data_IF_613134638050
#
_entry.id   IF_613134638050
#
_cell.length_a   1.000
_cell.length_b   1.000
_cell.length_c   1.000
_cell.angle_alpha   90.00
_cell.angle_beta   90.00
_cell.angle_gamma   90.00
#
_symmetry.space_group_name_H-M   'P 1'
#
loop_
_entity.id
_entity.type
_entity.pdbx_description
1 polymer ?
#
# COMPACT_ATOMS: atom_id res chain seq x y z
N UNK A 1 -5.91 32.03 7.76
CA UNK A 1 -4.95 32.00 8.20
C UNK A 1 -4.18 30.58 7.81
N UNK A 2 -3.69 30.38 7.11
CA UNK A 2 -3.12 28.82 6.35
C UNK A 2 -1.98 28.86 6.91
N UNK A 3 -2.19 27.41 7.85
CA UNK A 3 -0.65 26.98 8.76
C UNK A 3 -0.72 25.79 8.06
N UNK A 4 0.17 25.54 7.16
CA UNK A 4 1.03 24.50 6.47
C UNK A 4 1.50 23.49 7.39
N UNK A 5 1.43 23.00 7.94
CA UNK A 5 1.17 21.99 8.98
C UNK A 5 2.07 20.84 8.26
N UNK A 6 3.60 21.56 8.56
CA UNK A 6 4.54 20.35 8.56
C UNK A 6 4.50 19.08 9.26
N UNK A 7 4.59 18.24 8.80
CA UNK A 7 4.31 16.48 9.39
C UNK A 7 5.57 16.35 10.53
N UNK A 8 4.82 16.64 11.80
CA UNK A 8 6.74 16.10 12.73
C UNK A 8 6.91 15.56 12.98
N UNK A 9 8.56 15.06 12.52
CA UNK A 9 9.00 13.92 12.09
C UNK A 9 8.65 12.64 13.11
N UNK A 10 8.33 11.39 12.31
CA UNK A 10 8.73 10.09 13.43
C UNK A 10 9.89 9.97 13.51
N UNK A 11 10.26 9.72 15.21
CA UNK A 11 11.75 8.99 15.53
C UNK A 11 10.92 7.99 16.33
N UNK A 12 11.95 7.17 16.47
CA UNK A 12 12.27 6.17 17.73
C UNK A 12 11.77 6.48 19.14
N UNK A 13 11.11 6.04 20.55
CA UNK A 13 11.54 6.67 21.17
C UNK A 13 13.02 6.29 21.77
N UNK A 14 13.79 7.22 22.61
CA UNK A 14 14.90 7.23 23.08
C UNK A 14 16.01 8.11 22.14
N UNK A 15 15.37 8.53 21.30
CA UNK A 15 16.69 9.82 20.65
C UNK A 15 16.41 11.08 21.10
N UNK A 16 15.68 11.38 22.23
CA UNK A 16 15.18 13.13 22.56
C UNK A 16 15.31 12.64 24.65
N UNK A 17 15.79 13.28 24.85
CA UNK A 17 15.91 12.90 26.63
C UNK A 17 14.68 14.50 26.83
N UNK A 18 13.59 14.61 26.97
CA UNK A 18 12.75 15.33 27.96
C UNK A 18 10.99 14.60 27.95
N UNK A 19 10.46 14.64 29.33
CA UNK A 19 8.97 14.27 29.30
C UNK A 19 8.32 14.57 28.40
N UNK A 20 7.46 13.61 28.33
CA UNK A 20 6.33 13.17 26.93
C UNK A 20 6.48 11.99 25.81
N UNK A 21 5.41 11.08 26.09
CA UNK A 21 5.83 10.21 24.94
C UNK A 21 6.35 10.16 23.91
N UNK A 22 6.52 11.10 23.55
CA UNK A 22 7.99 11.74 22.25
C UNK A 22 7.55 11.61 21.08
N UNK A 23 6.15 11.13 20.69
CA UNK A 23 5.48 10.30 19.46
C UNK A 23 4.66 11.21 18.96
N UNK A 24 5.04 11.90 17.35
CA UNK A 24 4.60 12.99 16.99
C UNK A 24 2.58 12.20 16.55
N UNK A 25 2.19 13.07 16.75
CA UNK A 25 0.28 13.06 16.22
C UNK A 25 0.57 13.49 15.08
N UNK A 26 -0.01 12.47 14.11
CA UNK A 26 -0.72 12.35 12.99
C UNK A 26 -1.86 13.45 12.86
N UNK A 27 -2.28 14.39 12.30
CA UNK A 27 -3.12 14.98 12.14
C UNK A 27 -3.46 15.09 10.68
N UNK A 28 -4.73 14.56 10.19
CA UNK A 28 -5.13 14.50 8.68
C UNK A 28 -6.25 15.47 8.73
N UNK A 29 -5.92 16.42 8.07
CA UNK A 29 -7.22 17.45 7.60
C UNK A 29 -8.82 17.12 7.02
N UNK A 30 -9.39 17.51 6.85
CA UNK A 30 -10.89 17.41 6.20
C UNK A 30 -10.68 16.95 5.05
N UNK A 31 -10.05 18.48 4.37
CA UNK A 31 -9.75 18.28 2.37
C UNK A 31 -9.36 17.15 2.27
N UNK A 32 -7.92 17.04 2.81
CA UNK A 32 -6.79 15.46 2.41
C UNK A 32 -7.75 14.17 2.77
N UNK A 33 -8.52 14.45 3.43
CA UNK A 33 -8.97 12.76 3.93
C UNK A 33 -10.00 13.28 2.59
N UNK A 34 -10.88 13.91 2.35
CA UNK A 34 -12.02 14.06 1.27
C UNK A 34 -11.41 13.36 -0.22
N UNK A 35 -10.19 14.41 -0.42
CA UNK A 35 -9.50 13.73 -1.39
C UNK A 35 -8.86 13.07 -1.48
N UNK A 36 -8.73 11.75 -0.46
CA UNK A 36 -8.15 10.51 -0.55
C UNK A 36 -9.32 9.67 -0.85
N UNK A 37 -10.97 9.94 -0.16
CA UNK A 37 -12.11 9.52 -0.41
C UNK A 37 -12.87 9.69 -2.02
N UNK A 38 -11.92 10.32 -2.34
CA UNK A 38 -12.43 10.41 -4.25
C UNK A 38 -11.36 9.95 -4.98
N UNK A 39 -10.27 8.85 -4.26
CA UNK A 39 -9.16 8.92 -4.68
C UNK A 39 -7.97 9.82 -5.15
N UNK A 40 -7.99 10.97 -4.89
CA UNK A 40 -7.80 12.40 -5.38
C UNK A 40 -6.62 12.91 -4.82
N UNK A 41 -5.83 11.99 -3.63
CA UNK A 41 -5.21 12.83 -2.73
C UNK A 41 -3.37 13.11 -2.85
N UNK A 42 -3.28 12.37 -4.01
CA UNK A 42 -1.94 12.90 -4.54
C UNK A 42 -0.95 12.67 -3.85
N UNK A 43 0.25 12.80 -4.20
CA UNK A 43 1.65 12.69 -3.33
C UNK A 43 1.58 13.65 -2.06
N UNK A 44 1.17 14.54 -1.54
CA UNK A 44 0.89 15.19 -0.40
C UNK A 44 0.37 14.16 0.54
N UNK A 45 -1.18 14.04 0.21
CA UNK A 45 -1.73 12.71 1.21
C UNK A 45 -0.54 11.16 1.38
N UNK A 46 0.34 10.81 0.40
CA UNK A 46 0.68 9.70 0.22
C UNK A 46 2.12 10.16 1.30
N UNK A 47 2.42 11.50 1.00
CA UNK A 47 3.82 11.61 1.90
C UNK A 47 3.07 11.79 4.06
N UNK A 48 1.89 12.19 4.23
CA UNK A 48 1.56 12.17 5.09
C UNK A 48 1.18 10.66 5.85
N UNK A 49 0.33 9.62 4.86
CA UNK A 49 0.48 8.64 5.73
C UNK A 49 1.89 7.60 5.46
N UNK A 50 2.69 7.84 4.74
CA UNK A 50 4.34 7.73 5.12
C UNK A 50 4.98 7.85 6.16
N UNK A 51 4.53 8.98 6.30
CA UNK A 51 4.87 9.67 7.98
C UNK A 51 4.14 8.90 9.30
N UNK A 52 2.82 8.41 9.15
CA UNK A 52 2.24 7.12 9.85
C UNK A 52 2.71 5.83 10.19
N UNK A 53 2.90 5.45 8.67
CA UNK A 53 3.61 4.23 8.43
C UNK A 53 5.36 3.74 9.13
N UNK A 54 5.87 5.18 9.14
CA UNK A 54 7.00 5.05 10.08
C UNK A 54 6.96 4.88 11.27
N UNK A 55 6.00 5.88 11.90
CA UNK A 55 5.97 5.76 13.32
C UNK A 55 5.23 4.18 13.89
N UNK A 56 4.02 4.08 13.71
CA UNK A 56 3.92 2.56 13.43
C UNK A 56 5.13 1.76 13.73
N UNK A 57 5.79 1.71 12.47
CA UNK A 57 7.25 0.85 12.41
C UNK A 57 7.95 0.95 13.23
N UNK A 58 8.68 1.91 13.73
CA UNK A 58 9.21 2.84 15.07
C UNK A 58 8.21 2.01 15.92
N UNK A 59 7.20 2.35 16.09
CA UNK A 59 6.60 1.46 17.73
C UNK A 59 6.64 0.08 17.86
N UNK A 60 6.55 -0.74 16.33
CA UNK A 60 6.45 -1.95 15.89
C UNK A 60 7.77 -2.86 17.06
N UNK A 61 8.64 -2.08 16.07
CA UNK A 61 10.18 -2.25 17.11
C UNK A 61 10.34 -1.58 18.15
N UNK A 62 10.01 -0.69 19.11
CA UNK A 62 9.65 -0.30 20.61
C UNK A 62 9.21 -1.85 21.20
N UNK A 63 8.19 -1.90 20.60
CA UNK A 63 7.49 -3.11 21.20
C UNK A 63 7.76 -4.85 21.30
N UNK A 64 8.58 -5.11 20.75
CA UNK A 64 9.65 -6.05 20.21
C UNK A 64 10.87 -5.62 21.28
N UNK A 65 11.41 -5.09 21.59
CA UNK A 65 12.42 -4.12 22.32
C UNK A 65 11.91 -4.65 23.73
N UNK A 66 10.89 -4.31 24.03
CA UNK A 66 10.02 -4.34 25.65
C UNK A 66 9.72 -6.04 25.51
N UNK A 67 9.30 -6.39 24.69
CA UNK A 67 9.08 -8.44 25.09
C UNK A 67 9.99 -9.02 24.78
N UNK A 68 11.44 -8.72 23.89
CA UNK A 68 12.62 -9.59 24.23
C UNK A 68 13.33 -9.04 24.50
N UNK A 69 13.90 -8.84 25.65
CA UNK A 69 15.04 -7.68 26.59
C UNK A 69 16.21 -8.01 26.40
N UNK A 70 15.94 -9.94 26.55
CA UNK A 70 17.39 -10.65 26.49
C UNK A 70 17.84 -10.95 25.01
N UNK A 71 16.91 -10.67 24.09
CA UNK A 71 17.87 -10.88 22.48
C UNK A 71 18.96 -9.96 22.14
N UNK A 72 20.04 -10.70 22.22
CA UNK A 72 21.07 -9.99 21.96
C UNK A 72 21.78 -9.31 20.44
N UNK A 73 20.97 -10.01 19.80
CA UNK A 73 20.79 -9.42 18.13
C UNK A 73 20.00 -8.49 17.85
N UNK A 74 18.56 -8.95 18.18
CA UNK A 74 18.17 -7.43 18.25
C UNK A 74 18.31 -6.19 18.46
N UNK A 75 18.83 -6.65 19.92
CA UNK A 75 19.47 -5.18 20.70
C UNK A 75 20.54 -4.42 19.85
N UNK A 76 21.38 -5.49 19.49
CA UNK A 76 22.41 -4.75 18.91
C UNK A 76 21.97 -4.00 16.91
N UNK A 77 21.10 -4.80 16.29
CA UNK A 77 20.13 -4.71 15.44
C UNK A 77 19.28 -3.31 15.54
N UNK A 78 18.95 -2.84 16.91
CA UNK A 78 18.34 -2.02 16.89
C UNK A 78 19.03 -0.64 17.44
N UNK A 79 20.04 -1.05 17.80
CA UNK A 79 21.10 0.43 18.45
C UNK A 79 21.88 0.77 16.95
N UNK A 80 22.01 -0.08 16.25
CA UNK A 80 22.55 -0.06 14.92
C UNK A 80 21.72 1.31 14.44
N UNK A 81 20.16 0.53 14.23
CA UNK A 81 19.00 1.20 13.42
C UNK A 81 18.91 3.07 14.25
N UNK A 82 18.86 2.83 15.40
CA UNK A 82 18.83 4.34 16.28
C UNK A 82 20.11 5.52 15.85
N UNK A 83 21.37 4.57 15.69
CA UNK A 83 22.36 5.48 15.22
C UNK A 83 22.77 5.63 13.55
N UNK A 84 21.49 5.04 12.78
CA UNK A 84 21.66 4.96 11.56
C UNK A 84 20.37 6.10 11.50
N UNK A 85 19.44 6.42 12.32
CA UNK A 85 18.35 7.85 12.30
C UNK A 85 19.22 8.97 12.70
N UNK A 86 20.32 8.85 13.28
CA UNK A 86 21.21 10.35 13.56
C UNK A 86 22.18 10.78 12.68
N UNK A 87 22.27 9.92 11.84
CA UNK A 87 23.90 9.78 10.61
C UNK A 87 23.37 9.54 9.20
N UNK A 88 22.29 9.06 8.79
CA UNK A 88 21.56 9.14 7.68
C UNK A 88 20.03 9.06 7.81
N UNK A 89 19.48 9.71 7.87
CA UNK A 89 18.00 9.60 8.31
C UNK A 89 16.99 9.03 6.97
N UNK A 90 17.78 9.07 5.49
CA UNK A 90 16.99 8.66 4.31
C UNK A 90 17.10 6.77 4.17
N UNK A 91 18.49 6.57 4.79
CA UNK A 91 18.37 4.98 4.68
C UNK A 91 18.11 4.61 5.78
N UNK A 92 17.67 5.10 7.14
CA UNK A 92 16.66 5.01 8.39
C UNK A 92 15.30 4.65 7.27
N UNK A 93 15.03 5.58 6.90
CA UNK A 93 13.45 5.15 6.43
C UNK A 93 13.51 4.08 5.60
N UNK A 94 14.16 4.27 4.85
CA UNK A 94 14.04 2.68 3.74
C UNK A 94 14.14 1.75 4.63
N UNK A 95 14.85 1.58 5.67
CA UNK A 95 14.95 0.39 6.17
C UNK A 95 13.22 0.33 7.20
N UNK A 96 13.05 1.23 7.37
CA UNK A 96 11.50 1.01 7.74
C UNK A 96 10.66 0.74 7.03
N UNK A 97 10.67 1.39 5.63
CA UNK A 97 9.62 1.25 4.94
C UNK A 97 9.92 -0.05 4.45
N UNK A 98 10.47 -1.02 4.48
CA UNK A 98 10.56 -2.08 3.39
C UNK A 98 9.37 -2.73 4.05
N UNK A 99 8.58 -2.96 2.84
CA UNK A 99 7.50 -3.75 3.12
C UNK A 99 7.21 -4.83 3.64
N UNK A 100 8.75 -5.72 4.29
CA UNK A 100 7.92 -7.02 5.30
C UNK A 100 8.28 -6.56 6.24
N UNK A 101 9.09 -5.78 7.04
CA UNK A 101 9.25 -5.17 8.12
C UNK A 101 7.80 -5.21 9.37
N UNK A 102 6.82 -4.71 8.90
CA UNK A 102 5.48 -4.48 9.49
C UNK A 102 4.80 -5.71 9.48
N UNK A 103 4.92 -6.76 8.43
CA UNK A 103 4.51 -8.29 8.89
C UNK A 103 5.53 -9.07 9.36
N UNK A 104 6.47 -9.13 9.45
CA UNK A 104 7.22 -9.88 10.26
C UNK A 104 7.52 -9.06 11.65
N UNK A 105 7.00 -7.75 12.18
CA UNK A 105 7.52 -7.63 13.67
C UNK A 105 5.76 -7.60 14.10
N UNK A 106 4.89 -7.83 13.65
CA UNK A 106 3.51 -8.15 13.92
C UNK A 106 3.68 -9.80 13.90
N UNK A 107 4.08 -10.39 13.05
CA UNK A 107 4.13 -11.84 13.50
C UNK A 107 5.12 -12.19 14.57
N UNK A 108 6.09 -11.80 14.92
CA UNK A 108 7.22 -11.71 15.77
C UNK A 108 6.19 -11.55 17.35
N UNK A 109 5.72 -10.68 17.60
CA UNK A 109 5.06 -9.85 18.37
C UNK A 109 3.48 -10.90 19.04
N UNK A 110 2.80 -11.66 17.99
CA UNK A 110 2.19 -12.30 18.33
C UNK A 110 2.79 -14.08 18.01
N UNK A 111 3.79 -14.33 17.87
CA UNK A 111 4.25 -15.26 18.32
C UNK A 111 4.75 -15.63 20.00
N UNK A 112 5.43 -14.43 20.06
CA UNK A 112 6.10 -14.40 21.51
C UNK A 112 4.58 -13.80 22.37
N UNK A 113 3.63 -13.68 22.31
CA UNK A 113 2.47 -13.69 22.94
C UNK A 113 2.17 -14.58 23.20
N UNK A 114 2.13 -15.97 21.87
CA UNK A 114 1.50 -17.46 22.30
C UNK A 114 2.25 -17.91 23.20
N UNK A 115 3.13 -18.09 23.83
CA UNK A 115 4.50 -18.59 24.32
C UNK A 115 5.95 -18.85 23.77
N UNK A 116 6.81 -19.24 24.08
CA UNK A 116 8.51 -19.02 24.32
C UNK A 116 8.59 -19.81 22.64
N UNK A 117 7.58 -20.03 22.03
CA UNK A 117 7.92 -20.75 20.41
C UNK A 117 8.73 -19.55 19.77
N UNK A 118 10.04 -19.77 19.38
CA UNK A 118 11.04 -18.88 18.39
C UNK A 118 10.25 -18.71 17.38
N UNK A 119 10.04 -17.73 16.81
CA UNK A 119 9.53 -17.39 15.51
C UNK A 119 10.11 -17.70 14.26
N UNK A 120 9.89 -18.67 13.21
CA UNK A 120 10.69 -18.77 11.96
C UNK A 120 12.09 -18.23 11.61
N UNK A 121 11.42 -16.94 11.78
CA UNK A 121 12.43 -16.01 11.44
C UNK A 121 12.18 -15.10 12.62
N UNK A 122 13.15 -15.56 13.78
CA UNK A 122 13.53 -14.90 15.36
C UNK A 122 14.21 -13.82 14.85
N UNK A 123 14.46 -12.19 15.78
CA UNK A 123 14.84 -11.10 15.86
C UNK A 123 16.34 -11.53 15.25
N UNK A 124 17.11 -12.51 15.67
CA UNK A 124 18.53 -12.50 15.22
C UNK A 124 18.37 -13.68 13.46
N UNK A 125 17.57 -13.94 13.16
CA UNK A 125 17.52 -14.72 11.83
C UNK A 125 18.01 -13.31 10.99
N UNK A 126 18.64 -14.38 9.70
CA UNK A 126 18.92 -13.94 8.48
C UNK A 126 17.64 -12.74 7.71
N UNK A 127 16.30 -12.87 8.28
CA UNK A 127 15.14 -12.34 7.94
C UNK A 127 15.22 -11.85 9.06
N UNK A 128 15.58 -11.34 10.39
CA UNK A 128 15.52 -10.45 11.04
C UNK A 128 15.62 -8.99 10.71
N UNK A 129 16.15 -8.22 12.14
CA UNK A 129 16.21 -7.32 12.08
C UNK A 129 17.18 -6.51 11.63
N UNK A 130 18.33 -7.35 11.62
CA UNK A 130 19.95 -7.55 11.58
C UNK A 130 19.95 -7.39 9.73
N UNK A 131 19.16 -8.42 9.16
CA UNK A 131 19.13 -8.68 7.78
C UNK A 131 18.49 -7.45 7.40
N UNK A 132 16.92 -7.21 8.20
CA UNK A 132 16.90 -6.18 7.12
C UNK A 132 17.97 -4.66 6.54
N UNK A 133 18.51 -4.45 7.81
CA UNK A 133 19.49 -3.20 7.62
C UNK A 133 20.76 -4.13 6.29
N UNK A 134 21.10 -5.43 6.41
CA UNK A 134 22.21 -5.64 5.86
C UNK A 134 22.05 -5.84 4.54
N UNK A 135 20.41 -6.45 3.99
CA UNK A 135 19.69 -6.67 2.63
C UNK A 135 20.00 -5.46 1.80
N UNK A 136 20.58 -6.17 0.89
CA UNK A 136 20.59 -4.90 -0.35
C UNK A 136 18.79 -4.65 -1.13
N UNK A 137 18.64 -3.73 -1.76
CA UNK A 137 17.54 -3.31 -2.49
C UNK A 137 17.80 -4.77 -3.43
N UNK A 138 16.63 -5.39 -4.23
CA UNK A 138 16.91 -5.89 -5.46
C UNK A 138 17.09 -4.67 -6.71
N UNK A 139 17.20 -5.46 -8.06
CA UNK A 139 16.91 -4.71 -9.25
C UNK A 139 15.84 -3.20 -9.13
N UNK A 140 16.85 -1.98 -9.23
CA UNK A 140 16.28 -0.95 -8.87
C UNK A 140 15.89 -0.44 -10.88
N UNK A 141 14.68 -0.15 -11.04
CA UNK A 141 14.42 0.61 -12.34
C UNK A 141 14.32 2.14 -12.14
N UNK A 142 14.76 2.52 -13.06
CA UNK A 142 14.53 3.99 -13.06
C UNK A 142 13.53 4.65 -14.37
N UNK A 143 12.35 4.82 -14.37
CA UNK A 143 11.22 5.17 -15.30
C UNK A 143 11.00 6.49 -15.18
N UNK A 144 11.80 7.05 -16.46
CA UNK A 144 11.21 8.73 -16.08
C UNK A 144 9.99 8.71 -17.57
N UNK A 145 9.08 9.74 -17.76
CA UNK A 145 7.96 10.11 -18.81
C UNK A 145 7.70 11.28 -18.41
N UNK A 146 7.66 12.36 -19.03
CA UNK A 146 7.42 13.65 -18.96
C UNK A 146 7.56 14.42 -17.84
N UNK A 147 8.68 14.50 -17.60
CA UNK A 147 9.64 15.08 -16.31
C UNK A 147 8.69 14.16 -15.16
N UNK A 148 8.44 13.10 -15.00
CA UNK A 148 8.09 11.81 -13.92
C UNK A 148 8.63 11.47 -13.71
N UNK A 149 9.28 11.25 -12.70
CA UNK A 149 10.19 9.91 -12.63
C UNK A 149 9.98 8.76 -11.35
N UNK A 150 9.71 7.64 -11.73
CA UNK A 150 9.69 6.32 -10.92
C UNK A 150 10.40 5.26 -10.18
N UNK A 151 11.08 4.92 -9.30
CA UNK A 151 12.06 3.90 -9.33
C UNK A 151 11.92 2.80 -8.06
N UNK A 152 11.19 1.75 -8.40
CA UNK A 152 11.03 0.69 -7.93
C UNK A 152 11.86 -0.06 -8.07
N UNK A 153 11.78 -0.84 -6.82
CA UNK A 153 12.67 -2.19 -6.85
C UNK A 153 11.86 -3.32 -7.68
N UNK A 154 12.16 -4.36 -7.89
CA UNK A 154 11.46 -5.24 -8.16
C UNK A 154 11.60 -6.43 -7.27
N UNK A 155 11.27 -6.43 -6.25
CA UNK A 155 11.51 -7.79 -5.25
C UNK A 155 11.03 -9.12 -5.35
N UNK A 156 11.88 -9.60 -6.17
CA UNK A 156 12.27 -11.11 -6.63
C UNK A 156 13.20 -11.80 -6.00
N UNK A 157 14.21 -11.46 -4.70
CA UNK A 157 14.96 -12.14 -4.21
C UNK A 157 15.49 -11.80 -2.34
N UNK A 158 14.36 -10.69 -2.15
CA UNK A 158 13.53 -10.63 -0.73
C UNK A 158 14.45 -11.69 0.45
N UNK A 159 14.74 -11.78 1.42
CA UNK A 159 14.67 -12.54 2.67
C UNK A 159 13.94 -13.02 3.33
N UNK A 160 12.25 -12.37 3.08
CA UNK A 160 11.08 -12.74 3.41
C UNK A 160 10.30 -12.53 2.09
N UNK A 161 8.73 -13.09 2.44
CA UNK A 161 8.00 -12.80 1.65
C UNK A 161 6.76 -12.77 2.00
N UNK A 162 6.43 -11.71 2.27
CA UNK A 162 5.16 -11.54 2.37
C UNK A 162 4.08 -11.94 2.07
N UNK A 163 2.74 -12.88 2.63
CA UNK A 163 1.76 -13.58 2.11
C UNK A 163 0.36 -12.50 1.40
N UNK A 164 0.88 -12.50 0.20
CA UNK A 164 -0.24 -11.17 -0.87
C UNK A 164 -1.63 -12.30 -1.04
N UNK A 165 -1.89 -13.26 -0.04
CA UNK A 165 -2.80 -14.24 -0.86
C UNK A 165 -2.01 -15.69 -1.75
N UNK A 166 -1.27 -15.65 -2.32
CA UNK A 166 -0.48 -15.73 -3.24
C UNK A 166 1.05 -15.88 -2.97
N UNK A 167 1.64 -17.06 -3.33
CA UNK A 167 3.16 -17.21 -3.77
C UNK A 167 3.60 -16.07 -4.87
N UNK A 168 4.92 -15.78 -4.05
CA UNK A 168 5.50 -14.53 -5.11
C UNK A 168 6.28 -15.61 -6.22
N UNK A 169 6.70 -15.01 -6.98
CA UNK A 169 7.43 -15.85 -8.24
C UNK A 169 9.10 -14.83 -7.93
N UNK A 170 9.75 -16.30 -8.05
CA UNK A 170 11.30 -15.89 -7.94
C UNK A 170 12.03 -17.22 -7.36
N UNK A 171 13.22 -16.96 -7.49
CA UNK A 171 13.89 -15.93 -8.15
C UNK A 171 14.08 -15.89 -9.63
N UNK A 172 13.73 -14.94 -10.53
CA UNK A 172 13.83 -14.37 -11.72
C UNK A 172 15.33 -14.37 -12.25
N UNK A 173 14.96 -15.18 -13.67
CA UNK A 173 16.09 -14.57 -14.45
C UNK A 173 16.08 -13.51 -14.84
N UNK A 174 17.77 -12.95 -15.65
CA UNK A 174 17.98 -11.87 -16.35
C UNK A 174 16.85 -11.71 -17.55
N UNK A 175 16.41 -12.77 -18.52
CA UNK A 175 15.17 -12.24 -19.27
C UNK A 175 13.86 -11.59 -18.53
N UNK A 176 13.95 -12.69 -17.82
CA UNK A 176 12.15 -12.34 -16.95
C UNK A 176 12.23 -10.84 -16.47
N UNK A 177 12.88 -10.51 -15.93
CA UNK A 177 13.93 -9.16 -14.94
C UNK A 177 13.84 -8.01 -16.38
N UNK A 178 14.43 -8.20 -17.84
CA UNK A 178 14.06 -7.51 -19.10
C UNK A 178 12.89 -7.24 -19.35
N UNK A 179 11.85 -8.29 -19.50
CA UNK A 179 10.48 -8.33 -19.38
C UNK A 179 9.82 -7.57 -18.77
N UNK A 180 10.02 -7.18 -17.54
CA UNK A 180 9.49 -6.82 -15.97
C UNK A 180 9.78 -5.28 -16.48
N UNK A 181 11.18 -4.70 -16.43
CA UNK A 181 11.66 -3.59 -16.75
C UNK A 181 10.70 -3.04 -17.95
N UNK A 182 10.32 -3.35 -19.52
CA UNK A 182 10.20 -2.95 -20.41
C UNK A 182 8.72 -3.32 -20.58
N UNK A 183 7.95 -3.84 -19.66
CA UNK A 183 6.02 -3.85 -19.35
C UNK A 183 6.07 -2.16 -18.22
N UNK A 184 6.79 -2.47 -17.25
CA UNK A 184 6.46 -1.93 -16.54
C UNK A 184 7.02 -0.26 -16.98
N UNK A 185 7.69 0.23 -17.60
CA UNK A 185 8.23 1.35 -18.58
C UNK A 185 6.77 1.78 -19.61
N UNK A 186 6.56 0.65 -20.01
CA UNK A 186 5.52 1.22 -20.63
C UNK A 186 3.79 0.96 -20.32
N UNK A 187 3.99 0.50 -19.03
CA UNK A 187 2.69 1.37 -18.20
C UNK A 187 3.02 2.28 -17.80
N UNK A 188 4.17 3.06 -17.42
CA UNK A 188 4.43 4.15 -16.62
C UNK A 188 4.29 5.41 -17.75
N UNK A 189 4.72 5.18 -19.06
CA UNK A 189 4.47 6.16 -20.16
C UNK A 189 2.19 6.29 -20.26
N UNK A 190 1.45 5.49 -19.93
CA UNK A 190 0.85 5.32 -20.02
C UNK A 190 -0.13 6.10 -18.56
N UNK A 191 0.27 5.45 -17.08
CA UNK A 191 0.26 6.51 -16.19
C UNK A 191 0.89 7.88 -16.53
N UNK A 192 1.79 8.22 -16.71
CA UNK A 192 1.87 9.85 -16.79
C UNK A 192 1.11 10.40 -17.55
N UNK A 193 0.76 9.51 -19.22
CA UNK A 193 0.46 10.94 -20.00
C UNK A 193 -1.21 10.84 -19.94
N UNK A 194 -1.88 9.44 -19.67
CA UNK A 194 -3.45 9.37 -19.31
C UNK A 194 -4.14 10.00 -17.79
N UNK A 195 -3.20 9.25 -16.87
CA UNK A 195 -3.49 9.20 -15.76
C UNK A 195 -2.55 10.28 -14.37
N UNK A 196 -2.17 11.49 -15.03
CA UNK A 196 -0.82 11.82 -14.36
C UNK A 196 -1.37 11.90 -12.89
N UNK A 197 -2.10 12.63 -12.19
CA UNK A 197 -2.53 12.33 -10.61
C UNK A 197 -2.18 11.13 -10.17
N UNK A 198 -2.73 10.16 -10.23
CA UNK A 198 -2.10 8.69 -10.08
C UNK A 198 -0.94 8.53 -10.29
N UNK A 199 -0.37 8.64 -11.21
CA UNK A 199 1.17 8.33 -11.60
C UNK A 199 1.77 9.09 -10.64
N UNK A 200 1.86 10.35 -10.13
CA UNK A 200 2.64 11.01 -9.26
C UNK A 200 2.05 10.60 -7.86
N UNK A 201 1.29 10.14 -7.37
CA UNK A 201 0.97 9.19 -6.20
C UNK A 201 1.68 8.15 -5.76
N UNK A 202 1.14 7.37 -6.86
CA UNK A 202 1.79 5.65 -7.24
C UNK A 202 3.74 5.83 -7.49
N UNK A 203 4.42 7.11 -8.22
CA UNK A 203 5.60 7.08 -8.02
C UNK A 203 6.03 7.56 -5.81
N UNK A 204 5.33 8.17 -5.40
CA UNK A 204 5.46 8.71 -4.17
C UNK A 204 5.36 7.56 -3.15
N UNK A 205 4.32 6.71 -3.62
CA UNK A 205 3.80 5.20 -2.48
C UNK A 205 4.46 4.16 -2.86
N UNK A 206 4.67 3.76 -4.44
CA UNK A 206 5.21 2.17 -4.75
C UNK A 206 6.45 2.21 -4.70
N UNK A 207 7.16 1.54 -3.73
CA UNK A 207 8.59 1.99 -3.82
C UNK A 207 9.00 0.10 -4.15
N UNK A 208 8.13 -0.89 -4.28
CA UNK A 208 8.56 -2.56 -4.44
C UNK A 208 7.45 -3.01 -5.12
N UNK A 209 7.87 -2.76 -6.69
CA UNK A 209 6.69 -4.44 -7.11
C UNK A 209 7.10 -5.75 -7.09
N UNK A 210 6.15 -6.61 -6.52
CA UNK A 210 6.42 -8.07 -5.91
C UNK A 210 6.16 -8.98 -7.01
N UNK A 211 6.94 -9.67 -8.04
CA UNK A 211 6.04 -10.47 -9.26
C UNK A 211 5.45 -11.45 -8.37
N UNK A 212 4.41 -12.10 -9.04
CA UNK A 212 3.72 -12.84 -8.51
C UNK A 212 3.32 -13.90 -9.90
N UNK A 213 3.37 -15.18 -9.33
CA UNK A 213 2.67 -15.94 -10.56
C UNK A 213 0.75 -15.88 -11.20
N UNK A 214 1.07 -16.15 -12.44
CA UNK A 214 -0.58 -15.53 -13.54
C UNK A 214 -1.21 -16.98 -12.33
N UNK A 215 -2.55 -16.91 -12.45
CA UNK A 215 -3.16 -17.36 -12.27
C UNK A 215 -3.60 -19.08 -12.74
N UNK A 216 -3.98 -20.40 -12.86
CA UNK A 216 -3.43 -21.24 -13.22
C UNK A 216 -4.15 -21.41 -14.81
N UNK A 217 -5.60 -20.13 -14.99
CA UNK A 217 -6.24 -20.09 -16.62
C UNK A 217 -5.25 -19.12 -17.04
N UNK A 218 -3.84 -19.02 -16.53
CA UNK A 218 -2.65 -18.19 -17.17
C UNK A 218 -3.67 -15.80 -16.84
N UNK A 219 -4.61 -15.90 -16.21
CA UNK A 219 -4.66 -14.24 -15.91
C UNK A 219 -4.17 -13.70 -14.97
N UNK A 220 -4.23 -12.44 -15.52
CA UNK A 220 -3.30 -11.74 -14.54
C UNK A 220 -3.86 -11.60 -13.01
N UNK A 221 -3.10 -11.56 -12.23
CA UNK A 221 -2.77 -11.51 -10.89
C UNK A 221 -2.31 -10.46 -9.87
N UNK A 222 -3.19 -9.45 -9.71
CA UNK A 222 -2.70 -8.15 -8.20
C UNK A 222 -3.50 -8.49 -6.58
N UNK A 223 -2.47 -8.15 -6.06
CA UNK A 223 -2.70 -8.16 -4.98
C UNK A 223 -2.17 -6.91 -3.87
N UNK A 224 -2.37 -6.40 -2.79
CA UNK A 224 -1.70 -5.69 -2.04
C UNK A 224 -2.34 -6.42 -0.35
N UNK A 225 -1.14 -6.12 0.43
CA UNK A 225 -1.33 -6.96 1.33
C UNK A 225 -1.30 -5.58 2.48
N UNK A 226 -1.65 -5.72 3.52
CA UNK A 226 -1.95 -4.65 4.75
C UNK A 226 -1.57 -4.30 5.27
N UNK A 227 -0.20 -5.09 5.94
CA UNK A 227 1.46 -5.19 6.11
C UNK A 227 2.13 -5.26 5.02
N UNK A 228 1.76 -4.51 4.01
CA UNK A 228 3.49 -4.34 3.21
C UNK A 228 2.78 -3.24 2.42
N UNK A 229 2.93 -2.01 3.02
CA UNK A 229 2.75 -0.61 2.60
C UNK A 229 4.29 -0.37 1.82
N UNK A 230 4.17 0.51 0.52
CA UNK A 230 4.67 0.57 -0.48
C UNK A 230 4.85 -0.20 -1.80
N UNK A 231 4.76 -1.94 -1.19
CA UNK A 231 4.29 -3.02 -1.86
C UNK A 231 2.97 -3.20 -2.73
N UNK A 232 2.91 -3.16 -4.40
CA UNK A 232 2.27 -4.05 -4.85
C UNK A 232 3.21 -5.23 -5.53
N UNK A 233 1.85 -6.30 -5.01
CA UNK A 233 2.18 -7.60 -5.96
C UNK A 233 1.12 -7.69 -6.87
N UNK A 234 2.02 -8.29 -8.22
CA UNK A 234 1.68 -8.86 -9.57
C UNK A 234 2.41 -9.71 -10.08
N UNK A 235 1.29 -10.33 -10.91
CA UNK A 235 1.69 -11.23 -12.24
C UNK A 235 2.20 -9.98 -13.07
N UNK A 236 3.02 -10.37 -14.28
CA UNK A 236 3.20 -9.84 -15.29
C UNK A 236 2.14 -10.02 -16.49
N UNK A 237 1.44 -8.96 -16.77
CA UNK A 237 0.64 -8.96 -17.81
C UNK A 237 1.37 -8.69 -19.34
N UNK A 238 0.68 -9.58 -20.39
CA UNK A 238 1.17 -8.91 -21.99
C UNK A 238 0.72 -8.10 -22.35
N UNK A 239 -0.42 -7.12 -21.46
CA UNK A 239 -1.20 -5.73 -22.42
C UNK A 239 -0.88 -4.84 -20.96
N UNK A 240 0.36 -3.63 -21.13
CA UNK A 240 0.68 -2.87 -20.64
C UNK A 240 -0.83 -1.76 -20.11
N UNK A 241 -1.41 -2.15 -20.35
CA UNK A 241 -2.63 -1.09 -19.86
C UNK A 241 -3.81 -1.67 -19.15
N UNK A 242 -3.39 -3.25 -18.39
CA UNK A 242 -3.65 -4.10 -17.82
C UNK A 242 -2.85 -4.04 -16.53
N UNK A 243 -1.45 -3.70 -16.91
CA UNK A 243 -0.08 -3.30 -15.59
C UNK A 243 -0.62 -1.96 -14.99
N UNK A 244 -0.73 -0.95 -15.75
CA UNK A 244 -1.02 -0.01 -15.35
C UNK A 244 -2.50 0.63 -14.48
N UNK A 245 -3.33 -0.26 -14.98
CA UNK A 245 -4.91 -0.42 -14.30
C UNK A 245 -4.22 -1.30 -12.97
N UNK A 246 -3.59 -2.03 -12.63
CA UNK A 246 -3.19 -2.85 -11.49
C UNK A 246 -2.68 -2.06 -10.41
N UNK A 247 -1.48 -1.38 -11.11
CA UNK A 247 -0.73 -0.61 -10.14
C UNK A 247 -1.57 0.46 -9.68
N UNK A 248 -2.54 0.48 -10.44
CA UNK A 248 -3.93 2.08 -9.46
C UNK A 248 -4.15 1.45 -8.56
N UNK A 249 -4.96 0.12 -9.05
CA UNK A 249 -6.00 -0.71 -8.32
C UNK A 249 -4.92 -0.79 -6.74
N UNK A 250 -4.06 -1.54 -6.50
CA UNK A 250 -3.33 -2.21 -5.57
C UNK A 250 -2.84 -0.94 -4.79
N UNK A 251 -1.91 0.23 -5.27
CA UNK A 251 -1.92 1.30 -4.76
C UNK A 251 -2.82 1.90 -4.02
N UNK A 252 -4.38 2.08 -4.30
CA UNK A 252 -5.36 2.08 -3.66
C UNK A 252 -5.45 1.51 -2.38
N UNK A 253 -5.21 0.50 -2.82
CA UNK A 253 -5.61 -0.56 -1.47
C UNK A 253 -4.76 -0.88 -0.32
N UNK A 254 -3.20 -0.14 -0.60
CA UNK A 254 -2.00 0.26 0.36
C UNK A 254 -2.25 1.65 0.77
N UNK A 255 -3.25 2.54 0.25
CA UNK A 255 -3.46 4.17 0.08
C UNK A 255 -4.63 4.16 1.43
N UNK A 256 -5.52 3.12 1.13
CA UNK A 256 -6.67 2.79 2.08
C UNK A 256 -6.27 1.85 3.33
N UNK A 257 -5.24 1.02 3.18
CA UNK A 257 -4.52 0.50 4.64
C UNK A 257 -3.95 1.01 5.09
N UNK A 258 -3.07 2.17 4.82
CA UNK A 258 -2.51 3.10 5.70
C UNK A 258 -3.66 4.34 6.50
N UNK A 259 -4.49 4.62 5.75
CA UNK A 259 -5.33 5.73 5.93
C UNK A 259 -6.29 4.53 7.33
N UNK A 260 -6.97 3.86 7.28
CA UNK A 260 -7.10 2.88 8.26
C UNK A 260 -6.21 2.33 9.64
N UNK A 261 -4.84 2.57 9.38
CA UNK A 261 -4.55 2.92 11.22
C UNK A 261 -4.29 4.04 11.20
N UNK A 262 -4.70 5.08 10.61
CA UNK A 262 -5.15 6.57 11.47
C UNK A 262 -6.38 6.96 12.04
N UNK A 263 -7.29 6.39 10.96
CA UNK A 263 -8.67 6.49 10.73
C UNK A 263 -9.61 5.21 10.86
N UNK A 264 -10.17 5.10 12.20
CA UNK A 264 -11.48 4.14 11.72
C UNK A 264 -12.29 4.33 10.91
N UNK A 265 -12.92 3.41 9.78
CA UNK A 265 -13.94 3.68 8.94
C UNK A 265 -15.07 2.80 9.09
N UNK A 266 -14.48 1.69 9.87
CA UNK A 266 -15.89 0.72 9.94
C UNK A 266 -15.22 0.24 11.37
N UNK A 267 -16.71 -0.64 12.57
CA UNK A 267 -16.52 -1.30 13.73
C UNK A 267 -15.72 -2.57 12.87
N UNK A 268 -15.01 -3.02 14.22
CA UNK A 268 -14.09 -4.38 13.60
C UNK A 268 -15.37 -5.35 13.65
N UNK A 269 -14.87 -5.85 11.64
CA UNK A 269 -15.60 -6.66 10.92
C UNK A 269 -16.53 -7.91 11.70
N UNK A 270 -17.65 -7.89 11.50
CA UNK A 270 -18.50 -8.85 11.75
C UNK A 270 -18.43 -9.93 10.87
N UNK A 271 -19.06 -11.04 10.65
CA UNK A 271 -19.58 -11.94 10.08
C UNK A 271 -19.80 -11.53 8.45
N UNK A 272 -19.30 -12.49 7.42
CA UNK A 272 -19.20 -12.35 6.01
C UNK A 272 -20.85 -11.91 5.07
N UNK A 273 -21.42 -10.94 5.68
CA UNK A 273 -22.60 -10.94 4.84
C UNK A 273 -23.43 -9.92 4.18
N UNK A 274 -22.13 -9.31 3.33
CA UNK A 274 -22.30 -8.41 2.27
C UNK A 274 -22.47 -8.78 1.11
N UNK A 275 -23.43 -8.44 0.01
CA UNK A 275 -22.96 -9.00 -1.31
C UNK A 275 -22.05 -7.83 -1.73
N UNK A 276 -21.00 -8.06 -2.81
CA UNK A 276 -19.76 -7.36 -3.51
C UNK A 276 -19.96 -7.43 -5.13
N UNK A 277 -20.76 -6.99 -6.16
CA UNK A 277 -21.30 -6.67 -7.32
C UNK A 277 -20.20 -7.44 -8.09
N UNK A 278 -19.12 -7.53 -7.69
CA UNK A 278 -17.89 -7.89 -8.89
C UNK A 278 -17.36 -9.81 -8.26
N UNK A 279 -18.24 -10.37 -7.34
CA UNK A 279 -17.53 -11.52 -6.96
C UNK A 279 -19.00 -12.56 -6.32
N UNK A 280 -18.74 -13.99 -6.20
CA UNK A 280 -20.32 -14.53 -5.61
C UNK A 280 -19.94 -14.60 -4.00
N UNK A 281 -19.28 -14.32 -3.37
CA UNK A 281 -19.14 -15.02 -1.84
C UNK A 281 -19.04 -13.26 -1.19
N UNK A 282 -19.86 -13.58 -0.16
CA UNK A 282 -19.95 -12.32 1.19
C UNK A 282 -18.69 -11.85 1.41
N UNK A 283 -19.12 -10.20 1.94
CA UNK A 283 -18.12 -9.72 2.17
C UNK A 283 -18.39 -9.32 3.76
N UNK A 284 -17.36 -8.93 5.01
CA UNK A 284 -17.47 -8.24 5.86
C UNK A 284 -17.81 -6.71 5.31
N UNK A 285 -18.07 -5.41 5.90
CA UNK A 285 -17.69 -4.24 5.54
C UNK A 285 -16.68 -3.97 5.26
N UNK A 286 -15.29 -3.97 6.47
CA UNK A 286 -14.30 -3.50 5.90
C UNK A 286 -13.59 -4.07 4.59
N UNK A 287 -14.09 -4.96 4.30
CA UNK A 287 -13.32 -5.73 2.89
C UNK A 287 -14.15 -5.32 1.85
N UNK A 288 -15.50 -5.13 1.69
CA UNK A 288 -16.14 -4.62 0.84
C UNK A 288 -15.90 -2.87 0.74
N UNK A 289 -15.87 -2.09 1.65
CA UNK A 289 -15.17 -0.93 1.76
C UNK A 289 -13.58 -0.65 0.80
N UNK A 290 -12.99 -2.12 1.42
CA UNK A 290 -11.13 -2.02 0.40
C UNK A 290 -11.76 -1.90 -0.84
N UNK A 291 -12.41 -3.26 -1.30
CA UNK A 291 -12.92 -3.33 -3.01
C UNK A 291 -13.53 -2.14 -3.23
N UNK A 292 -14.77 -1.54 -2.85
CA UNK A 292 -15.57 -0.50 -3.18
C UNK A 292 -14.51 0.66 -3.35
N UNK A 293 -13.34 1.32 -2.86
CA UNK A 293 -12.58 2.16 -2.83
C UNK A 293 -11.71 1.92 -4.00
N UNK A 294 -11.14 0.71 -4.26
CA UNK A 294 -10.39 0.10 -5.23
C UNK A 294 -10.90 0.40 -7.05
N UNK A 295 -12.16 -0.21 -6.43
CA UNK A 295 -13.03 -0.14 -8.04
C UNK A 295 -13.94 1.33 -8.10
N UNK A 296 -13.52 2.35 -7.61
CA UNK A 296 -13.63 4.10 -7.62
C UNK A 296 -12.38 4.21 -8.38
N UNK A 297 -10.82 3.72 -8.36
CA UNK A 297 -9.95 3.93 -9.43
C UNK A 297 -10.10 3.18 -10.44
N UNK A 298 -10.58 2.26 -10.93
CA UNK A 298 -11.07 1.33 -11.85
C UNK A 298 -11.90 1.38 -12.57
N UNK A 299 -12.88 2.30 -12.34
CA UNK A 299 -14.54 3.32 -12.79
C UNK A 299 -13.31 4.50 -13.33
N UNK A 300 -12.23 5.59 -12.98
CA UNK A 300 -11.90 6.62 -13.19
C UNK A 300 -10.68 6.01 -14.16
N UNK A 301 -10.01 5.08 -13.84
CA UNK A 301 -9.79 4.58 -15.11
C UNK A 301 -9.78 4.10 -16.27
N UNK A 302 -10.71 3.38 -16.27
CA UNK A 302 -11.25 3.44 -17.79
C UNK A 302 -12.26 4.73 -18.24
N UNK A 303 -12.89 5.54 -17.74
CA UNK A 303 -13.16 6.64 -18.03
C UNK A 303 -12.43 7.42 -18.67
N UNK A 304 -11.20 8.10 -18.17
CA UNK A 304 -9.86 8.08 -19.29
C UNK A 304 -9.24 7.40 -20.35
N UNK A 305 -10.08 6.24 -20.08
CA UNK A 305 -8.73 5.46 -21.13
C UNK A 305 -10.06 5.60 -22.56
N UNK A 306 -11.26 5.60 -22.10
CA UNK A 306 -12.42 5.65 -23.03
C UNK A 306 -12.56 7.21 -23.54
N UNK A 307 -11.73 8.19 -23.03
CA UNK A 307 -11.41 9.67 -23.29
C UNK A 307 -10.97 10.36 -24.35
N UNK A 308 -9.36 9.03 -23.94
CA UNK A 308 -8.45 9.26 -24.45
C UNK A 308 -8.38 8.38 -26.18
N UNK A 309 -9.75 7.94 -26.19
CA UNK A 309 -9.90 7.61 -27.59
C UNK A 309 -8.51 6.76 -28.64
N UNK A 310 -7.71 6.07 -27.42
CA UNK A 310 -6.69 5.02 -28.08
C UNK A 310 -7.67 3.69 -28.57
N UNK A 311 -6.96 3.04 -29.38
CA UNK A 311 -7.27 1.35 -29.63
C UNK A 311 -7.88 0.99 -28.46
N UNK A 312 -9.08 0.17 -28.91
CA UNK A 312 -10.43 -0.50 -27.68
C UNK A 312 -11.21 0.50 -27.00
N UNK A 313 -11.28 1.57 -27.59
CA UNK A 313 -12.59 2.71 -26.76
C UNK A 313 -13.84 1.94 -26.78
N UNK A 314 -14.54 0.98 -27.32
CA UNK A 314 -15.77 0.07 -26.51
C UNK A 314 -15.04 -0.53 -25.66
N UNK A 315 -14.32 -1.76 -25.22
CA UNK A 315 -13.77 -2.30 -24.60
C UNK A 315 -13.84 -1.16 -22.86
N UNK A 316 -13.07 0.04 -23.66
CA UNK A 316 -13.04 0.77 -22.21
C UNK A 316 -14.41 1.97 -21.51
N UNK A 317 -15.22 1.71 -22.37
CA UNK A 317 -16.35 2.42 -22.09
C UNK A 317 -17.43 1.24 -21.39
N UNK A 318 -17.21 0.22 -21.71
CA UNK A 318 -17.90 -0.95 -21.38
C UNK A 318 -17.86 -1.50 -19.61
N UNK A 319 -15.93 -1.39 -19.79
CA UNK A 319 -15.31 -1.56 -18.85
C UNK A 319 -15.60 -0.57 -17.70
N UNK A 320 -15.70 0.90 -18.13
CA UNK A 320 -16.04 1.95 -17.15
C UNK A 320 -17.69 2.25 -16.49
N UNK A 321 -18.67 1.70 -17.65
CA UNK A 321 -19.96 1.42 -17.22
C UNK A 321 -19.97 0.23 -16.47
N UNK A 322 -19.79 -0.26 -16.22
CA UNK A 322 -19.52 -2.08 -15.52
C UNK A 322 -19.09 -1.60 -13.88
N UNK A 323 -17.71 -1.07 -14.11
CA UNK A 323 -17.03 -0.83 -12.91
C UNK A 323 -17.60 0.27 -12.38
N UNK A 324 -18.06 1.47 -12.72
CA UNK A 324 -19.05 2.32 -12.28
C UNK A 324 -20.59 1.71 -11.19
N UNK A 325 -21.02 1.05 -12.52
CA UNK A 325 -22.57 0.26 -11.83
C UNK A 325 -21.90 -0.54 -10.39
N UNK A 326 -20.88 -1.02 -10.07
CA UNK A 326 -20.50 -2.07 -9.20
C UNK A 326 -20.35 -1.19 -8.20
N UNK A 327 -19.60 -0.26 -8.31
CA UNK A 327 -19.07 0.64 -7.22
C UNK A 327 -20.46 1.76 -6.73
N UNK A 328 -20.68 1.79 -7.02
CA UNK A 328 -22.15 2.97 -6.76
C UNK A 328 -22.99 1.53 -5.97
N UNK A 329 -23.56 0.88 -6.89
CA UNK A 329 -24.12 -0.59 -5.43
C UNK A 329 -23.19 -1.24 -3.81
N UNK A 330 -22.17 -1.38 -4.19
CA UNK A 330 -21.35 -1.24 -3.55
C UNK A 330 -21.21 -0.57 -2.30
N UNK A 331 -21.10 0.95 -2.67
CA UNK A 331 -21.03 1.92 -1.88
C UNK A 331 -23.00 2.11 -0.97
N UNK A 332 -23.68 2.06 -2.33
CA UNK A 332 -25.00 2.29 -1.19
C UNK A 332 -25.21 0.97 -0.27
N UNK A 333 -24.52 -0.68 -0.36
CA UNK A 333 -24.73 -1.09 0.65
C UNK A 333 -24.05 -1.16 1.65
N UNK A 334 -22.58 -0.23 1.55
CA UNK A 334 -22.15 0.38 2.51
C UNK A 334 -22.80 1.56 3.39
N UNK A 335 -23.01 2.20 3.01
CA UNK A 335 -24.32 3.45 3.92
C UNK A 335 -25.31 2.84 4.40
N UNK A 336 -25.85 1.90 3.89
CA UNK A 336 -26.78 1.32 4.52
C UNK A 336 -26.89 -0.22 5.74
N UNK A 337 -25.32 -0.38 5.47
CA UNK A 337 -25.08 -1.65 6.37
C UNK A 337 -25.11 -1.48 7.99
N UNK A 338 -25.27 -0.19 8.50
CA UNK A 338 -25.17 0.24 9.65
C UNK A 338 -23.40 -0.14 10.47
N UNK A 339 -22.81 -0.24 10.12
CA UNK A 339 -21.41 -1.22 10.41
C UNK A 339 -19.98 0.28 9.97
N UNK A 340 -20.33 0.86 9.55
CA UNK A 340 -19.80 2.52 9.62
C UNK A 340 -19.52 3.54 10.64
N UNK A 341 -18.24 3.68 10.77
CA UNK A 341 -18.26 5.04 11.59
C UNK A 341 -18.22 6.24 10.86
N UNK A 342 -18.64 7.44 11.74
CA UNK A 342 -19.14 8.72 11.31
C UNK A 342 -18.16 9.17 10.14
N UNK A 343 -16.95 8.92 10.40
CA UNK A 343 -15.80 9.11 9.11
C UNK A 343 -15.83 7.89 8.22
N UNK A 344 -16.11 6.64 8.53
CA UNK A 344 -16.71 5.74 7.00
C UNK A 344 -17.90 6.15 6.31
N UNK A 345 -18.85 6.53 7.12
CA UNK A 345 -20.00 7.40 6.22
C UNK A 345 -19.46 8.52 5.39
N UNK A 346 -19.11 9.18 5.89
CA UNK A 346 -18.49 10.67 5.17
C UNK A 346 -17.52 10.11 4.02
N UNK A 347 -16.29 9.32 4.33
CA UNK A 347 -15.43 8.72 3.31
C UNK A 347 -16.60 8.00 1.92
N UNK A 348 -17.36 6.68 2.29
CA UNK A 348 -18.30 6.13 1.06
C UNK A 348 -18.94 6.97 0.44
N UNK A 349 -19.80 8.53 1.43
CA UNK A 349 -20.39 9.06 0.41
C UNK A 349 -19.73 10.28 -0.14
N UNK A 350 -18.18 10.35 -0.13
CA UNK A 350 -17.13 11.13 -0.39
C UNK A 350 -16.76 10.05 -1.76
N UNK A 351 -16.52 9.03 -1.78
CA UNK A 351 -16.37 8.00 -2.89
C UNK A 351 -17.51 8.15 -3.71
N UNK A 352 -18.57 7.73 -3.32
CA UNK A 352 -19.93 7.82 -4.30
C UNK A 352 -20.35 8.85 -4.97
N UNK A 353 -19.92 9.88 -4.54
CA UNK A 353 -19.98 10.75 -5.13
C UNK A 353 -19.12 11.56 -6.07
N UNK A 354 -17.78 11.33 -5.92
CA UNK A 354 -16.76 11.10 -6.73
C UNK A 354 -17.02 10.01 -7.63
N UNK A 355 -17.49 8.88 -7.74
CA UNK A 355 -17.89 8.13 -8.73
C UNK A 355 -19.16 8.31 -9.65
N UNK A 356 -20.10 9.22 -9.26
CA UNK A 356 -21.36 9.96 -9.85
C UNK A 356 -20.51 10.64 -10.54
N UNK A 357 -19.90 11.66 -10.62
CA UNK A 357 -19.09 12.61 -10.89
C UNK A 357 -18.24 12.66 -12.71
N UNK A 358 -17.78 11.10 -12.68
CA UNK A 358 -17.41 10.65 -13.69
C UNK A 358 -17.91 10.57 -15.16
N UNK A 359 -17.56 11.27 -15.95
CA UNK A 359 -17.99 10.60 -17.54
C UNK A 359 -19.50 11.65 -17.38
N UNK A 360 -19.53 12.40 -16.59
CA UNK A 360 -20.29 14.25 -16.82
C UNK A 360 -19.70 15.13 -16.83
#
# INVERSE_FOLDING_TARGET
MTGTGEAVAAGVPGARGSGGDGLPRHVLDRATFRAIAGARGGPEAVRLLRAGQLSKRALLLVAMRRVAPRDEGFREAYDELCALQRSDRARWEEVLLRPELDAWAADCLRALSLGPAAPPDGPDGPAGLGGFLRAGVGPVLDLECDGLRWTPVVDHLGPRRVDYGRPPAGPLSTAELRGWEEQLAAAWEILVRRHRGHAAAVAACVAAVVPLHPAPGGEAVSSAARRAYGAVATSLPGDPVLLALALVHEFLHVQLGALLDLVPLHRPNGPAVHHAPWRPDLRPAGALLQGTYAHLGVASFWCAEAAAGVSERERAEEEFARWRAHTLTAAGTLLECGELTDNGREFTEELARSVRALGG
#
